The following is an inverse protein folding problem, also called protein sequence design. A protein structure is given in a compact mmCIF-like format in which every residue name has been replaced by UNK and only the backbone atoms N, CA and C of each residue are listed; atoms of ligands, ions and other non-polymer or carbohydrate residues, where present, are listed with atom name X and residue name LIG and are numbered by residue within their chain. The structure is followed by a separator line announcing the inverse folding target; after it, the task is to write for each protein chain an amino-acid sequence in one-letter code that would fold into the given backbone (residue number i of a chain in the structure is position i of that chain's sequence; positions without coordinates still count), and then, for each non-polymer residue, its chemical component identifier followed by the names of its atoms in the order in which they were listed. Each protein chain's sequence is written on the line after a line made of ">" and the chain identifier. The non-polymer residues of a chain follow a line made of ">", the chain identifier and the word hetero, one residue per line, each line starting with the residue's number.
data_IF_883407879573
#
_entry.id   IF_883407879573
#
_cell.length_a   1.000
_cell.length_b   1.000
_cell.length_c   1.000
_cell.angle_alpha   90.00
_cell.angle_beta   90.00
_cell.angle_gamma   90.00
#
_symmetry.space_group_name_H-M   'P 1'
#
loop_
_entity.id
_entity.type
_entity.pdbx_description
1 polymer ?
#
# COMPACT_ATOMS: atom_id res chain seq x y z
N UNK A 1 -5.98 5.67 -9.94
CA UNK A 1 -7.12 5.60 -8.71
C UNK A 1 -8.41 4.48 -9.37
N UNK A 2 -9.37 4.66 -7.98
CA UNK A 2 -10.55 3.95 -8.35
C UNK A 2 -11.75 4.34 -7.46
N UNK A 3 -13.00 4.23 -8.75
CA UNK A 3 -14.03 4.55 -8.24
C UNK A 3 -14.79 3.70 -7.47
N UNK A 4 -14.78 3.56 -5.96
CA UNK A 4 -15.23 2.76 -4.74
C UNK A 4 -16.57 2.54 -5.20
N UNK A 5 -17.69 3.45 -5.35
CA UNK A 5 -18.94 3.06 -5.72
C UNK A 5 -19.18 2.09 -7.10
N UNK A 6 -18.29 1.85 -7.76
CA UNK A 6 -18.17 0.56 -9.25
C UNK A 6 -17.62 -0.52 -9.12
N UNK A 7 -16.32 -0.03 -7.70
CA UNK A 7 -14.90 -1.69 -7.28
C UNK A 7 -15.85 -2.60 -6.27
N UNK A 8 -16.39 -1.55 -5.06
CA UNK A 8 -16.82 -1.82 -3.97
C UNK A 8 -18.19 -1.23 -3.43
N UNK A 9 -19.25 -2.00 -4.57
CA UNK A 9 -20.51 -0.93 -4.43
C UNK A 9 -21.59 -1.51 -3.02
N UNK A 10 -21.40 -2.71 -2.52
CA UNK A 10 -22.09 -3.23 -1.51
C UNK A 10 -21.75 -2.12 0.20
N UNK A 11 -20.13 -1.77 -0.44
CA UNK A 11 -20.16 -0.62 1.12
C UNK A 11 -20.07 0.85 0.76
N UNK A 12 -19.54 1.16 -0.73
CA UNK A 12 -19.55 2.52 -0.64
C UNK A 12 -20.47 3.37 -2.18
N UNK A 13 -21.45 2.54 -2.28
CA UNK A 13 -22.50 2.92 -3.37
C UNK A 13 -23.89 3.22 -2.52
N UNK A 14 -24.09 4.41 -3.04
CA UNK A 14 -25.32 5.29 -2.23
C UNK A 14 -26.38 6.11 -2.98
N UNK A 15 -27.23 5.65 -3.33
CA UNK A 15 -27.93 6.13 -4.38
C UNK A 15 -28.28 7.72 -4.38
N UNK A 16 -27.95 7.80 -5.24
CA UNK A 16 -28.12 9.70 -5.59
C UNK A 16 -26.91 10.33 -4.69
N UNK A 17 -25.69 9.90 -4.08
CA UNK A 17 -24.86 10.17 -3.87
C UNK A 17 -23.59 10.76 -4.77
N UNK A 18 -23.72 9.76 -5.77
CA UNK A 18 -22.78 9.53 -7.26
C UNK A 18 -21.59 8.80 -6.35
N UNK A 19 -19.92 9.50 -6.57
CA UNK A 19 -18.84 8.50 -7.08
C UNK A 19 -18.29 8.81 -5.40
N UNK A 20 -17.34 7.73 -5.14
CA UNK A 20 -16.46 8.29 -4.16
C UNK A 20 -14.86 7.66 -5.04
N UNK A 21 -14.20 8.85 -4.73
CA UNK A 21 -13.14 8.34 -6.00
C UNK A 21 -11.66 8.22 -4.94
N UNK A 22 -10.83 7.46 -5.11
CA UNK A 22 -9.30 6.81 -3.88
C UNK A 22 -8.60 7.31 -5.18
N UNK A 23 -7.29 8.07 -4.77
CA UNK A 23 -6.56 8.35 -5.61
C UNK A 23 -5.26 7.84 -5.18
N UNK A 24 -4.06 8.05 -6.23
CA UNK A 24 -2.73 8.20 -4.67
C UNK A 24 -1.63 9.38 -5.47
N UNK A 25 -1.27 9.69 -4.65
CA UNK A 25 0.09 10.80 -4.93
C UNK A 25 1.08 10.10 -4.80
N UNK A 26 2.25 10.18 -5.55
CA UNK A 26 3.90 9.95 -5.32
C UNK A 26 4.17 11.45 -4.02
N UNK A 27 5.39 11.07 -3.95
CA UNK A 27 6.20 11.73 -3.37
C UNK A 27 6.50 13.02 -3.52
N UNK A 28 5.83 13.50 -4.58
CA UNK A 28 6.49 14.74 -5.49
C UNK A 28 4.95 15.80 -5.15
N UNK A 29 3.79 15.07 -4.10
CA UNK A 29 2.81 15.96 -3.67
C UNK A 29 2.92 16.31 -2.15
N UNK A 30 4.24 15.62 -1.67
CA UNK A 30 4.22 15.43 -0.24
C UNK A 30 3.94 16.70 0.36
N UNK A 31 5.09 17.64 -0.03
CA UNK A 31 4.97 19.07 0.55
C UNK A 31 3.67 19.98 0.27
N UNK A 32 2.43 19.72 -0.43
CA UNK A 32 1.35 20.56 -0.90
C UNK A 32 0.49 20.47 0.68
N UNK A 33 -0.04 21.70 0.65
CA UNK A 33 -1.51 21.38 0.95
C UNK A 33 -2.21 20.46 1.03
N UNK A 34 -3.10 19.74 1.70
CA UNK A 34 -4.18 18.74 1.78
C UNK A 34 -5.16 19.41 0.82
N UNK A 35 -5.67 20.63 0.73
CA UNK A 35 -6.28 21.39 -0.46
C UNK A 35 -5.86 21.43 -1.68
N UNK A 36 -5.09 22.07 -1.85
CA UNK A 36 -3.79 21.31 -2.68
C UNK A 36 -3.82 20.40 -3.82
N UNK A 37 -3.65 19.35 -2.79
CA UNK A 37 -3.83 17.40 -3.47
C UNK A 37 -5.18 17.47 -3.77
N UNK A 38 -6.32 18.01 -3.19
CA UNK A 38 -7.35 17.71 -3.35
C UNK A 38 -8.17 18.56 -4.94
N UNK A 39 -7.37 19.63 -4.87
CA UNK A 39 -8.09 20.15 -6.20
C UNK A 39 -6.94 19.88 -7.69
N UNK A 40 -5.70 19.12 -7.31
CA UNK A 40 -5.49 18.71 -7.95
C UNK A 40 -5.76 17.47 -8.73
N UNK A 41 -6.28 16.66 -7.71
CA UNK A 41 -7.32 15.33 -8.15
C UNK A 41 -8.61 15.95 -8.95
N UNK A 42 -9.00 16.51 -7.92
CA UNK A 42 -10.31 17.29 -9.04
C UNK A 42 -10.10 17.66 -10.20
N UNK A 43 -8.99 18.56 -10.31
CA UNK A 43 -8.48 19.11 -12.09
C UNK A 43 -8.28 17.73 -12.92
N UNK A 44 -8.13 16.87 -12.16
CA UNK A 44 -7.20 15.79 -13.21
C UNK A 44 -8.36 14.57 -13.41
N UNK A 45 -9.42 14.69 -12.63
CA UNK A 45 -10.77 14.19 -12.80
C UNK A 45 -12.07 14.90 -13.61
N UNK A 46 -11.82 16.44 -13.99
CA UNK A 46 -12.65 16.73 -14.65
C UNK A 46 -11.67 16.97 -15.86
N UNK A 47 -10.77 16.77 -16.27
CA UNK A 47 -10.18 16.22 -17.36
C UNK A 47 -10.29 14.93 -18.00
N UNK A 48 -10.08 13.69 -16.91
CA UNK A 48 -10.43 12.32 -17.48
C UNK A 48 -11.77 11.93 -17.97
N UNK A 49 -12.72 12.95 -16.94
CA UNK A 49 -14.23 12.37 -17.27
C UNK A 49 -14.97 13.74 -16.94
N UNK A 50 -14.66 14.51 -18.29
CA UNK A 50 -15.97 15.97 -18.09
C UNK A 50 -16.98 15.79 -17.69
N UNK A 51 -17.73 14.95 -17.56
CA UNK A 51 -19.17 14.92 -17.31
C UNK A 51 -19.23 15.04 -15.73
N UNK A 52 -17.71 14.30 -14.83
CA UNK A 52 -17.33 15.33 -13.45
C UNK A 52 -17.39 16.67 -12.94
N UNK A 53 -17.30 17.66 -13.59
CA UNK A 53 -17.40 19.28 -13.73
C UNK A 53 -18.86 19.52 -13.30
N UNK A 54 -19.64 18.92 -13.72
CA UNK A 54 -21.38 19.64 -13.08
C UNK A 54 -21.00 19.01 -11.47
N UNK A 55 -20.55 17.78 -11.51
CA UNK A 55 -20.71 17.62 -9.82
C UNK A 55 -19.82 18.29 -8.77
N UNK A 56 -20.22 18.50 -7.48
CA UNK A 56 -19.81 18.82 -6.48
C UNK A 56 -19.00 17.60 -6.08
N UNK A 57 -17.50 18.17 -5.26
CA UNK A 57 -17.33 17.50 -4.30
C UNK A 57 -17.79 17.57 -2.68
N UNK A 58 -18.53 16.52 -2.21
CA UNK A 58 -19.25 16.88 -0.68
C UNK A 58 -18.19 16.78 0.51
N UNK A 59 -17.01 16.10 0.48
CA UNK A 59 -15.86 15.55 1.06
C UNK A 59 -14.59 15.22 0.79
N UNK A 60 -13.97 15.59 1.23
CA UNK A 60 -12.50 15.09 1.01
C UNK A 60 -11.66 14.72 2.03
N UNK A 61 -10.67 13.76 2.08
CA UNK A 61 -9.51 13.23 3.28
C UNK A 61 -7.94 12.89 2.62
N UNK A 62 -7.16 13.52 3.10
CA UNK A 62 -5.91 13.56 2.52
C UNK A 62 -5.41 12.49 3.76
N UNK A 63 -4.86 11.77 3.10
CA UNK A 63 -3.42 10.45 4.22
C UNK A 63 -2.69 10.94 3.74
N UNK A 64 -1.08 10.89 4.97
CA UNK A 64 -0.01 11.23 3.99
C UNK A 64 0.77 10.17 4.49
N UNK A 65 1.75 9.22 4.37
CA UNK A 65 2.23 8.43 4.83
C UNK A 65 3.52 8.51 4.30
N UNK A 66 4.91 9.06 5.20
CA UNK A 66 5.84 9.67 5.11
C UNK A 66 7.11 8.27 5.03
N UNK A 67 6.74 7.42 5.39
CA UNK A 67 7.71 6.12 5.71
C UNK A 67 6.50 4.94 5.14
N UNK A 68 5.98 4.79 4.23
CA UNK A 68 4.87 3.88 3.91
C UNK A 68 5.76 2.41 3.65
N UNK A 69 6.46 2.38 2.80
CA UNK A 69 7.54 1.61 2.06
C UNK A 69 9.15 1.94 1.92
N UNK A 70 9.68 1.10 2.02
CA UNK A 70 11.50 0.81 1.85
C UNK A 70 11.34 1.72 0.09
N UNK A 71 12.22 2.04 -0.12
CA UNK A 71 12.70 2.73 -1.03
C UNK A 71 13.66 1.73 -2.20
N UNK A 72 12.86 0.96 -3.28
CA UNK A 72 13.39 0.17 -4.45
C UNK A 72 13.87 0.99 -4.79
N UNK A 73 16.07 0.44 -4.61
CA UNK A 73 16.63 0.96 -6.12
C UNK A 73 17.66 0.44 -6.29
N UNK A 74 18.34 0.42 -7.72
CA UNK A 74 19.37 -1.06 -7.74
C UNK A 74 20.13 -0.76 -6.94
N UNK A 75 20.58 -2.21 -6.71
CA UNK A 75 21.52 -2.74 -5.20
C UNK A 75 21.23 -2.84 -3.95
N UNK A 76 19.88 -2.58 -3.65
CA UNK A 76 18.92 -2.50 -2.36
C UNK A 76 18.94 -4.01 -2.03
N UNK A 77 18.44 -4.84 -2.71
CA UNK A 77 18.35 -6.65 -2.28
C UNK A 77 19.26 -6.79 -1.26
N UNK A 78 20.83 -6.89 -1.15
CA UNK A 78 21.51 -6.63 -0.63
C UNK A 78 21.63 -6.49 1.16
N UNK A 79 20.36 -5.65 1.26
CA UNK A 79 20.31 -4.63 2.77
C UNK A 79 18.73 -5.57 2.54
N UNK A 80 17.98 -6.15 2.42
CA UNK A 80 16.79 -7.24 3.16
C UNK A 80 17.34 -8.28 3.58
N UNK A 81 16.94 -8.08 5.00
CA UNK A 81 17.28 -9.67 5.67
C UNK A 81 16.30 -10.75 5.60
N UNK A 82 17.18 -11.46 5.73
CA UNK A 82 17.05 -12.91 5.55
C UNK A 82 15.72 -13.22 6.76
N UNK A 83 14.52 -13.97 6.67
CA UNK A 83 13.55 -14.53 7.47
C UNK A 83 14.01 -14.78 9.28
N UNK A 84 15.02 -15.67 9.19
CA UNK A 84 15.84 -16.38 10.22
C UNK A 84 16.98 -15.49 10.20
N UNK A 85 17.15 -14.64 11.73
CA UNK A 85 18.22 -13.73 11.84
C UNK A 85 19.50 -14.76 12.54
N UNK A 86 20.57 -14.44 12.40
CA UNK A 86 21.67 -15.09 13.23
C UNK A 86 21.28 -15.13 15.06
N UNK A 87 20.41 -14.98 15.09
CA UNK A 87 20.11 -14.58 17.21
C UNK A 87 18.87 -15.65 17.16
N UNK A 88 19.37 -16.93 17.61
CA UNK A 88 18.70 -18.03 18.20
C UNK A 88 16.85 -18.02 18.49
N UNK A 89 16.01 -18.11 17.85
CA UNK A 89 14.93 -17.70 18.46
C UNK A 89 13.79 -16.50 18.24
N UNK A 90 14.82 -15.45 16.93
CA UNK A 90 14.60 -14.61 16.53
C UNK A 90 14.78 -14.66 15.07
N UNK A 91 13.42 -14.04 14.73
CA UNK A 91 12.94 -13.66 12.95
C UNK A 91 12.09 -12.79 12.79
N UNK A 92 12.19 -11.97 11.39
CA UNK A 92 11.93 -10.71 11.07
C UNK A 92 11.03 -10.94 9.71
N UNK A 93 9.62 -10.60 9.54
CA UNK A 93 8.88 -10.66 8.93
C UNK A 93 8.00 -8.90 8.33
N UNK A 94 7.68 -9.23 7.02
CA UNK A 94 7.16 -8.05 6.35
C UNK A 94 8.02 -7.77 5.53
N UNK A 95 7.32 -7.19 4.37
CA UNK A 95 7.35 -6.75 3.29
C UNK A 95 9.27 -6.24 2.59
N UNK A 96 9.76 -5.80 3.39
CA UNK A 96 11.12 -5.29 3.52
C UNK A 96 11.90 -6.65 3.67
N UNK A 97 11.72 -7.37 4.26
CA UNK A 97 12.39 -8.89 4.12
C UNK A 97 12.75 -9.54 2.63
N UNK A 98 14.22 -10.45 2.68
CA UNK A 98 14.05 -10.58 1.81
C UNK A 98 12.94 -11.84 1.17
N UNK A 99 12.29 -11.54 -0.27
CA UNK A 99 11.39 -12.49 -0.67
C UNK A 99 11.50 -11.98 -2.47
N UNK A 100 11.17 -13.02 -3.52
CA UNK A 100 11.50 -12.63 -4.79
C UNK A 100 10.06 -11.72 -5.35
N UNK A 101 8.88 -10.99 -4.64
CA UNK A 101 7.89 -9.91 -4.77
C UNK A 101 8.74 -8.80 -4.45
N UNK A 102 8.46 -7.53 -4.91
CA UNK A 102 8.77 -6.07 -4.59
C UNK A 102 8.06 -5.97 -3.08
N UNK A 103 8.12 -4.88 -2.54
CA UNK A 103 7.63 -4.58 -1.38
C UNK A 103 6.42 -4.03 -1.53
N UNK A 104 5.10 -5.11 -1.15
CA UNK A 104 3.76 -5.44 -1.57
C UNK A 104 2.86 -5.45 -0.71
N UNK A 105 1.58 -5.98 -0.50
CA UNK A 105 0.98 -6.69 0.42
C UNK A 105 1.10 -8.12 -0.20
N UNK A 106 1.49 -8.63 -1.25
CA UNK A 106 2.08 -10.42 -1.67
C UNK A 106 3.53 -10.89 -0.54
N UNK A 107 4.46 -9.52 -1.20
CA UNK A 107 5.51 -9.83 -0.19
C UNK A 107 5.65 -9.81 1.26
N UNK A 108 4.50 -9.26 1.66
CA UNK A 108 4.61 -9.00 2.54
C UNK A 108 3.83 -10.45 3.52
N UNK A 109 2.40 -11.12 2.77
CA UNK A 109 2.54 -11.97 3.30
C UNK A 109 3.28 -13.85 2.40
N UNK A 110 4.13 -13.66 1.92
CA UNK A 110 4.94 -14.58 1.58
C UNK A 110 5.83 -14.27 2.62
N UNK A 111 6.85 -13.16 2.93
CA UNK A 111 7.42 -12.81 3.98
C UNK A 111 6.83 -13.58 5.52
N UNK A 112 5.57 -13.84 5.93
CA UNK A 112 5.33 -14.62 6.93
C UNK A 112 5.12 -15.68 7.25
N UNK A 113 4.85 -16.59 5.95
CA UNK A 113 5.24 -17.90 5.54
C UNK A 113 6.33 -18.40 5.55
N UNK A 114 6.93 -17.74 4.66
CA UNK A 114 8.06 -18.24 5.05
C UNK A 114 9.21 -18.21 6.80
N UNK A 115 8.71 -17.19 7.32
CA UNK A 115 9.32 -17.16 8.39
C UNK A 115 8.39 -18.32 9.21
N UNK A 116 6.83 -18.80 9.18
CA UNK A 116 6.26 -20.05 9.35
C UNK A 116 7.11 -21.02 9.06
N UNK A 117 7.76 -21.66 7.98
CA UNK A 117 8.09 -22.72 7.45
C UNK A 117 9.52 -22.82 8.16
N UNK A 118 10.29 -21.66 8.47
CA UNK A 118 11.62 -21.93 9.22
C UNK A 118 11.45 -21.94 10.65
N UNK A 119 10.27 -21.86 11.41
CA UNK A 119 9.86 -22.09 13.01
C UNK A 119 9.44 -23.71 13.04
N UNK A 120 8.72 -24.03 12.09
CA UNK A 120 8.35 -25.29 11.80
C UNK A 120 9.72 -25.69 11.70
N UNK A 121 10.33 -25.94 10.66
CA UNK A 121 11.63 -26.18 10.03
C UNK A 121 12.66 -26.42 11.63
N UNK A 122 12.47 -26.05 12.40
CA UNK A 122 13.35 -25.52 13.68
C UNK A 122 13.03 -26.70 15.17
N UNK A 123 11.28 -26.45 15.17
CA UNK A 123 10.99 -27.71 16.01
C UNK A 123 10.61 -28.64 15.91
N UNK A 124 10.93 -29.32 14.48
CA UNK A 124 11.07 -30.46 13.89
C UNK A 124 12.30 -31.36 13.88
N UNK A 125 13.46 -30.12 14.34
CA UNK A 125 15.32 -30.43 14.13
C UNK A 125 15.36 -31.03 15.55
N UNK A 126 15.94 -31.71 15.13
CA UNK A 126 16.99 -32.69 16.24
C UNK A 126 17.02 -32.09 17.62
N UNK A 127 16.81 -30.64 17.52
CA UNK A 127 17.11 -29.71 19.26
C UNK A 127 15.71 -29.49 19.28
N UNK A 128 14.32 -29.50 18.78
CA UNK A 128 13.22 -28.72 18.85
C UNK A 128 13.70 -27.22 18.22
#
# INVERSE_FOLDING_TARGET
>A
FADLAITSPGEYYKEGEGSLIQAVFDERAFGRSNDQIVQDCLDQLHTLFPSSKQLNCTWSSVVKLGQSLYREKPGQDKFRPQQATPISNFFLCGSYTYQDYLDSMEGATRSGLMVADEIVARADGPNG
#
